data_IF_218645736200
#
_entry.id   IF_218645736200
#
_cell.length_a   1.000
_cell.length_b   1.000
_cell.length_c   1.000
_cell.angle_alpha   90.00
_cell.angle_beta   90.00
_cell.angle_gamma   90.00
#
_symmetry.space_group_name_H-M   'P 1'
#
loop_
_entity.id
_entity.type
_entity.pdbx_description
1 polymer ?
#
# COMPACT_ATOMS: atom_id res chain seq x y z
N UNK A 1 -34.22 -95.24 31.13
CA UNK A 1 -34.60 -94.21 30.55
C UNK A 1 -34.26 -93.14 31.07
N UNK A 2 -33.44 -93.16 31.98
CA UNK A 2 -32.40 -91.87 32.67
C UNK A 2 -30.67 -92.18 31.89
N UNK A 3 -30.40 -93.17 31.27
CA UNK A 3 -28.94 -93.36 31.14
C UNK A 3 -29.09 -92.58 29.09
N UNK A 4 -30.38 -92.39 28.50
CA UNK A 4 -29.96 -92.11 27.06
C UNK A 4 -29.87 -90.58 27.11
N UNK A 5 -30.54 -89.80 27.87
CA UNK A 5 -30.37 -88.50 28.03
C UNK A 5 -29.48 -87.64 28.24
N UNK A 6 -28.42 -88.43 29.31
CA UNK A 6 -27.16 -88.19 29.26
C UNK A 6 -26.25 -87.58 28.53
N UNK A 7 -26.07 -88.87 27.54
CA UNK A 7 -25.43 -89.04 26.19
C UNK A 7 -25.97 -87.96 24.91
N UNK A 8 -27.08 -87.79 25.18
CA UNK A 8 -27.66 -86.94 24.49
C UNK A 8 -27.33 -84.75 24.69
N UNK A 9 -27.55 -84.68 26.18
CA UNK A 9 -27.21 -83.77 26.14
C UNK A 9 -25.59 -83.06 26.25
N UNK A 10 -24.86 -84.09 26.54
CA UNK A 10 -23.33 -84.15 26.55
C UNK A 10 -22.96 -83.94 25.01
N UNK A 11 -23.28 -84.49 23.68
CA UNK A 11 -23.44 -84.15 22.69
C UNK A 11 -23.57 -83.22 22.26
N UNK A 12 -24.86 -82.32 22.48
CA UNK A 12 -25.59 -81.03 22.24
C UNK A 12 -24.34 -79.98 23.16
N UNK A 13 -24.07 -79.93 24.31
CA UNK A 13 -22.72 -79.22 24.73
C UNK A 13 -21.99 -79.27 24.14
N UNK A 14 -21.22 -80.31 23.88
CA UNK A 14 -19.73 -80.40 23.07
C UNK A 14 -20.10 -79.94 21.53
N UNK A 15 -21.03 -79.67 20.87
CA UNK A 15 -21.37 -79.45 19.48
C UNK A 15 -21.28 -77.56 19.46
N UNK A 16 -22.50 -77.44 20.72
CA UNK A 16 -22.02 -76.19 21.17
C UNK A 16 -20.84 -75.39 21.55
N UNK A 17 -19.87 -75.79 22.47
CA UNK A 17 -18.37 -75.93 22.49
C UNK A 17 -17.86 -75.49 21.28
N UNK A 18 -17.83 -76.31 20.83
CA UNK A 18 -17.28 -76.59 19.43
C UNK A 18 -17.19 -75.34 18.06
N UNK A 19 -18.93 -75.26 18.38
CA UNK A 19 -19.19 -74.01 17.24
C UNK A 19 -19.41 -72.21 18.17
N UNK A 20 -19.85 -72.22 19.40
CA UNK A 20 -19.95 -71.34 19.93
C UNK A 20 -18.46 -70.22 20.24
N UNK A 21 -17.38 -71.31 20.80
CA UNK A 21 -15.74 -70.61 21.11
C UNK A 21 -15.26 -70.36 19.61
N UNK A 22 -15.42 -70.95 19.03
CA UNK A 22 -14.55 -70.55 17.54
C UNK A 22 -14.88 -69.40 16.94
N UNK A 23 -16.60 -69.07 17.00
CA UNK A 23 -17.27 -68.13 16.86
C UNK A 23 -16.81 -66.65 17.51
N UNK A 24 -16.83 -66.74 18.81
CA UNK A 24 -16.60 -65.69 19.74
C UNK A 24 -15.00 -65.53 19.97
N UNK A 25 -13.99 -66.24 19.45
CA UNK A 25 -12.94 -65.78 19.19
C UNK A 25 -12.51 -65.55 18.01
N UNK A 26 -13.25 -65.50 17.07
CA UNK A 26 -13.42 -64.80 16.05
C UNK A 26 -14.05 -63.39 15.86
N UNK A 27 -14.75 -62.96 16.97
CA UNK A 27 -15.49 -61.69 17.26
C UNK A 27 -14.23 -61.04 18.03
N UNK A 28 -13.39 -61.81 19.29
CA UNK A 28 -12.89 -60.98 19.91
C UNK A 28 -11.61 -60.39 19.21
N UNK A 29 -10.90 -61.65 18.30
CA UNK A 29 -9.79 -61.14 17.18
C UNK A 29 -10.46 -60.22 16.07
N UNK A 30 -11.35 -60.02 15.57
CA UNK A 30 -11.89 -59.58 14.93
C UNK A 30 -12.16 -57.83 15.09
N UNK A 31 -12.94 -58.10 16.51
CA UNK A 31 -12.72 -56.78 17.32
C UNK A 31 -11.55 -55.99 17.70
N UNK A 32 -10.57 -56.82 17.97
CA UNK A 32 -9.07 -56.16 18.12
C UNK A 32 -8.59 -55.91 17.05
N UNK A 33 -8.62 -56.37 15.96
CA UNK A 33 -8.00 -55.66 14.57
C UNK A 33 -8.80 -54.51 14.26
N UNK A 34 -9.95 -54.73 14.54
CA UNK A 34 -10.67 -52.79 14.56
C UNK A 34 -10.47 -51.82 15.59
N UNK A 35 -9.30 -52.06 16.49
CA UNK A 35 -8.86 -51.18 17.10
C UNK A 35 -8.55 -50.45 16.33
N UNK A 36 -8.95 -49.14 15.42
CA UNK A 36 -8.59 -48.14 14.96
C UNK A 36 -7.98 -47.15 15.98
N UNK A 37 -6.67 -47.14 15.62
CA UNK A 37 -5.87 -46.08 16.31
C UNK A 37 -7.03 -44.87 16.78
N UNK A 38 -7.25 -44.49 18.26
CA UNK A 38 -8.36 -43.67 18.76
C UNK A 38 -7.50 -42.10 17.92
N UNK A 39 -8.02 -41.51 16.99
CA UNK A 39 -7.86 -40.49 16.46
C UNK A 39 -8.12 -39.16 17.14
N UNK A 40 -7.11 -38.84 17.77
CA UNK A 40 -7.06 -37.78 18.96
C UNK A 40 -8.22 -36.89 18.18
N UNK A 41 -8.97 -36.44 19.08
CA UNK A 41 -10.29 -35.60 18.50
C UNK A 41 -9.76 -34.22 18.53
N UNK A 42 -9.40 -34.11 17.55
CA UNK A 42 -8.78 -32.24 17.23
C UNK A 42 -10.47 -30.97 17.62
N UNK A 43 -10.12 -30.62 18.18
CA UNK A 43 -11.15 -29.82 18.51
C UNK A 43 -11.46 -28.51 17.32
N UNK A 44 -12.93 -28.87 16.97
CA UNK A 44 -13.48 -27.70 16.00
C UNK A 44 -13.29 -26.54 16.06
N UNK A 45 -12.95 -25.96 14.79
CA UNK A 45 -12.73 -24.27 14.88
C UNK A 45 -11.17 -23.45 15.28
N UNK A 46 -9.90 -24.55 15.08
CA UNK A 46 -8.97 -24.39 15.45
C UNK A 46 -7.87 -23.73 13.85
N UNK A 47 -7.62 -22.53 14.13
CA UNK A 47 -6.74 -22.26 13.21
C UNK A 47 -5.67 -23.15 12.80
N UNK A 48 -5.23 -23.64 11.41
CA UNK A 48 -4.31 -24.79 11.57
C UNK A 48 -3.31 -24.06 9.91
N UNK A 49 -2.41 -23.77 9.94
CA UNK A 49 -1.48 -23.17 8.69
C UNK A 49 -0.48 -24.93 8.44
N UNK A 50 -0.99 -24.60 7.10
CA UNK A 50 -0.40 -25.88 6.08
C UNK A 50 -0.08 -25.14 4.85
N UNK A 51 0.80 -25.96 3.75
CA UNK A 51 0.95 -25.87 2.63
C UNK A 51 0.78 -26.47 1.73
N UNK A 52 0.13 -25.77 0.76
CA UNK A 52 0.43 -27.14 -0.61
C UNK A 52 1.03 -26.96 -1.42
N UNK A 53 2.43 -27.91 -2.18
CA UNK A 53 3.40 -27.80 -2.80
C UNK A 53 3.08 -27.70 -4.18
N UNK A 54 3.74 -26.99 -5.02
CA UNK A 54 3.36 -26.93 -6.08
C UNK A 54 3.74 -28.54 -6.42
N UNK A 55 2.96 -29.06 -7.54
CA UNK A 55 2.95 -30.25 -8.14
C UNK A 55 1.93 -31.46 -7.71
N UNK A 56 1.66 -31.03 -6.23
CA UNK A 56 0.88 -31.77 -5.21
C UNK A 56 -0.52 -32.74 -6.29
N UNK A 57 -0.59 -33.58 -6.07
CA UNK A 57 -2.23 -34.19 -6.75
C UNK A 57 -3.03 -33.44 -5.21
N UNK A 58 -4.26 -34.28 -6.09
CA UNK A 58 -5.60 -33.77 -5.09
C UNK A 58 -5.81 -34.96 -3.91
N UNK A 59 -5.06 -36.48 -4.46
CA UNK A 59 -5.38 -37.29 -3.02
C UNK A 59 -4.01 -36.82 -2.23
N UNK A 60 -3.09 -36.77 -2.76
CA UNK A 60 -1.73 -35.73 -1.56
C UNK A 60 -2.35 -34.69 -0.55
N UNK A 61 -3.06 -34.00 -0.90
CA UNK A 61 -3.34 -32.58 -0.69
C UNK A 61 -4.58 -32.75 0.20
N UNK A 62 -5.98 -33.71 -0.15
CA UNK A 62 -6.68 -34.44 0.96
C UNK A 62 -6.36 -35.47 2.31
N UNK A 63 -5.06 -35.59 1.46
CA UNK A 63 -4.04 -36.53 2.67
C UNK A 63 -3.60 -35.45 3.57
N UNK A 64 -3.18 -34.42 3.02
CA UNK A 64 -2.30 -33.28 4.39
C UNK A 64 -3.82 -33.16 5.24
N UNK A 65 -4.74 -32.45 4.69
CA UNK A 65 -5.93 -32.23 5.12
C UNK A 65 -6.62 -32.55 6.31
N UNK A 66 -6.59 -34.01 6.13
CA UNK A 66 -7.14 -34.89 7.17
C UNK A 66 -6.25 -35.55 7.82
N UNK A 67 -4.57 -35.40 7.92
CA UNK A 67 -3.48 -35.28 8.53
C UNK A 67 -3.76 -34.30 9.80
N UNK A 68 -3.91 -32.98 8.90
CA UNK A 68 -3.85 -31.44 10.14
C UNK A 68 -5.45 -31.23 10.03
N UNK A 69 -6.16 -32.61 10.53
CA UNK A 69 -7.54 -32.25 10.96
C UNK A 69 -8.57 -31.16 10.49
N UNK A 70 -7.91 -30.71 9.55
CA UNK A 70 -9.19 -29.56 8.47
C UNK A 70 -10.27 -30.39 8.03
N UNK A 71 -10.46 -31.58 7.59
CA UNK A 71 -11.34 -32.49 7.15
C UNK A 71 -11.24 -33.57 7.79
N UNK A 72 -12.65 -34.48 7.99
CA UNK A 72 -12.91 -35.39 8.52
C UNK A 72 -12.12 -36.81 7.73
N UNK A 73 -12.37 -36.75 6.56
CA UNK A 73 -12.52 -37.87 5.62
C UNK A 73 -11.95 -37.34 4.21
N UNK A 74 -10.19 -37.44 3.88
CA UNK A 74 -9.01 -37.68 2.75
C UNK A 74 -10.20 -37.95 1.13
N UNK A 75 -11.03 -39.26 1.66
CA UNK A 75 -11.03 -39.87 0.58
C UNK A 75 -12.88 -39.61 0.38
N UNK A 76 -13.74 -39.06 1.06
CA UNK A 76 -14.59 -38.24 1.06
C UNK A 76 -14.46 -36.98 0.20
N UNK A 77 -13.86 -36.60 0.90
CA UNK A 77 -13.18 -34.95 0.60
C UNK A 77 -12.42 -35.11 -1.34
N UNK A 78 -11.91 -35.97 -1.77
CA UNK A 78 -11.75 -36.14 -3.48
C UNK A 78 -12.56 -36.42 -4.28
N UNK A 79 -13.65 -37.47 -3.10
CA UNK A 79 -15.17 -37.69 -4.07
C UNK A 79 -16.28 -36.57 -4.37
N UNK A 80 -15.55 -35.81 -3.60
CA UNK A 80 -16.52 -34.09 -3.37
C UNK A 80 -16.24 -33.52 -4.76
N UNK A 81 -14.59 -33.25 -4.36
CA UNK A 81 -14.08 -32.62 -5.49
C UNK A 81 -14.19 -32.84 -7.06
N UNK A 82 -13.77 -34.60 -7.31
CA UNK A 82 -14.47 -34.73 -8.52
C UNK A 82 -15.67 -34.62 -8.52
N UNK A 83 -16.49 -34.96 -8.18
CA UNK A 83 -17.95 -34.16 -8.55
C UNK A 83 -18.01 -33.30 -9.03
N UNK A 84 -17.57 -32.26 -8.29
CA UNK A 84 -17.50 -30.42 -9.13
C UNK A 84 -16.50 -30.63 -9.88
N UNK A 85 -15.46 -31.11 -10.60
CA UNK A 85 -14.81 -31.15 -12.12
C UNK A 85 -13.63 -30.17 -11.49
N UNK A 86 -13.36 -29.81 -10.09
CA UNK A 86 -13.03 -28.97 -9.61
C UNK A 86 -10.94 -29.12 -9.27
N UNK A 87 -10.43 -30.50 -9.81
CA UNK A 87 -9.36 -31.50 -9.36
C UNK A 87 -7.93 -30.40 -9.80
N UNK A 88 -8.16 -29.81 -10.66
CA UNK A 88 -7.42 -28.80 -11.37
C UNK A 88 -7.21 -27.61 -11.05
N UNK A 89 -8.21 -26.70 -10.26
CA UNK A 89 -8.16 -25.86 -9.32
C UNK A 89 -7.69 -25.24 -7.98
N UNK A 90 -7.41 -26.75 -7.81
CA UNK A 90 -5.89 -26.51 -6.13
C UNK A 90 -5.48 -25.69 -6.59
N UNK A 91 -4.74 -24.19 -5.69
CA UNK A 91 -3.90 -23.84 -6.43
C UNK A 91 -2.78 -23.53 -5.16
N UNK A 92 -1.50 -23.93 -5.39
CA UNK A 92 -0.52 -24.33 -4.52
C UNK A 92 0.16 -22.94 -3.67
N UNK A 93 0.28 -23.09 -2.24
CA UNK A 93 0.51 -22.06 -1.39
C UNK A 93 0.09 -22.47 -0.48
N UNK A 94 0.68 -21.55 0.24
CA UNK A 94 0.61 -21.29 2.43
C UNK A 94 -1.11 -20.68 2.65
N UNK A 95 -1.54 -21.86 3.23
CA UNK A 95 -3.07 -21.74 3.71
C UNK A 95 -3.38 -21.66 5.18
N UNK A 96 -4.24 -20.87 5.89
CA UNK A 96 -5.00 -20.97 7.55
C UNK A 96 -6.43 -20.98 6.73
N UNK A 97 -7.34 -22.89 7.90
CA UNK A 97 -8.26 -23.66 7.51
C UNK A 97 -8.50 -23.51 9.30
N UNK A 98 -9.39 -23.75 9.40
CA UNK A 98 -10.39 -24.13 10.73
C UNK A 98 -10.39 -26.12 10.43
N UNK A 99 -10.13 -26.38 12.03
CA UNK A 99 -10.11 -27.61 11.84
C UNK A 99 -11.75 -28.07 11.71
N UNK A 100 -12.11 -29.42 11.53
CA UNK A 100 -13.32 -29.65 10.82
C UNK A 100 -13.85 -28.71 10.08
N UNK A 101 -13.51 -28.28 8.96
CA UNK A 101 -14.31 -27.26 8.24
C UNK A 101 -14.77 -28.19 6.85
N UNK A 102 -16.22 -27.79 6.53
CA UNK A 102 -16.59 -28.22 5.58
C UNK A 102 -16.36 -28.03 3.95
N UNK A 103 -16.55 -29.25 3.74
CA UNK A 103 -15.38 -29.42 2.32
C UNK A 103 -15.72 -28.43 1.00
N UNK A 104 -17.00 -27.83 1.20
CA UNK A 104 -17.44 -26.69 0.44
C UNK A 104 -16.21 -25.23 0.81
N UNK A 105 -16.07 -24.88 1.88
CA UNK A 105 -15.45 -23.57 2.51
C UNK A 105 -13.88 -24.16 2.55
N UNK A 106 -13.69 -25.67 2.21
CA UNK A 106 -12.00 -25.85 1.95
C UNK A 106 -11.70 -25.68 0.67
N UNK A 107 -12.62 -26.24 -0.55
CA UNK A 107 -12.73 -26.27 -1.94
C UNK A 107 -12.60 -24.83 -2.07
N UNK A 108 -13.42 -24.02 -1.81
CA UNK A 108 -13.36 -22.98 -2.31
C UNK A 108 -12.20 -21.81 -1.80
N UNK A 109 -11.28 -21.84 -1.14
CA UNK A 109 -10.35 -21.27 -0.04
C UNK A 109 -9.32 -21.58 -1.19
N UNK A 110 -8.94 -22.94 -1.22
CA UNK A 110 -8.36 -23.83 -1.75
C UNK A 110 -8.02 -23.28 -3.56
N UNK A 111 -9.45 -23.04 -4.07
CA UNK A 111 -9.30 -22.94 -5.24
C UNK A 111 -9.34 -21.52 -5.50
N UNK A 112 -9.53 -20.67 -4.46
CA UNK A 112 -9.41 -18.96 -4.81
C UNK A 112 -8.00 -18.47 -4.63
N UNK A 113 -6.87 -19.49 -3.98
CA UNK A 113 -5.51 -19.46 -4.02
C UNK A 113 -5.31 -19.00 -2.70
N UNK A 114 -3.65 -18.97 -1.83
CA UNK A 114 -3.78 -18.41 -0.93
C UNK A 114 -3.62 -16.64 -0.55
N UNK A 115 -4.06 -16.59 0.84
CA UNK A 115 -4.44 -14.97 0.83
C UNK A 115 -2.95 -14.77 0.61
N UNK A 116 -3.13 -13.28 -0.46
CA UNK A 116 -2.34 -12.57 -0.83
C UNK A 116 -1.60 -11.69 -0.12
N UNK A 117 -0.46 -11.27 0.18
CA UNK A 117 -0.04 -10.16 1.56
C UNK A 117 0.46 -9.51 0.48
N UNK A 118 -0.47 -8.17 1.04
CA UNK A 118 -0.28 -6.98 0.32
C UNK A 118 0.12 -5.91 1.68
N UNK A 119 0.88 -4.89 0.90
CA UNK A 119 1.66 -3.72 2.09
C UNK A 119 0.58 -2.44 1.68
N UNK A 120 0.82 -1.25 2.54
CA UNK A 120 0.51 -0.07 1.86
C UNK A 120 1.60 0.93 2.45
N UNK A 121 1.86 2.27 1.72
CA UNK A 121 2.98 3.24 2.24
C UNK A 121 1.99 4.46 2.20
N UNK A 122 2.05 5.73 2.41
CA UNK A 122 1.58 6.85 2.51
C UNK A 122 2.43 8.08 2.25
N UNK A 123 2.60 8.47 1.18
CA UNK A 123 3.29 10.01 0.97
C UNK A 123 2.58 11.42 1.23
N UNK A 124 2.67 11.81 2.32
CA UNK A 124 2.17 13.06 2.44
C UNK A 124 1.77 13.70 1.11
N UNK A 125 1.56 15.10 1.45
CA UNK A 125 1.77 16.28 0.84
C UNK A 125 2.90 16.58 1.02
N UNK A 126 3.59 17.95 -0.01
CA UNK A 126 5.07 18.61 0.33
C UNK A 126 6.08 17.34 0.69
N UNK A 127 6.57 16.13 0.39
CA UNK A 127 7.31 15.74 0.74
C UNK A 127 8.48 15.49 -0.84
N UNK A 128 9.53 15.76 -0.84
CA UNK A 128 10.40 15.60 -1.50
C UNK A 128 10.51 14.38 -2.28
N UNK A 129 11.03 14.26 -3.40
CA UNK A 129 11.29 12.77 -3.84
C UNK A 129 12.57 11.90 -3.20
N UNK A 130 13.27 12.84 -1.88
CA UNK A 130 14.23 12.07 -1.73
C UNK A 130 13.48 11.02 -0.37
N UNK A 131 12.69 12.14 0.22
CA UNK A 131 12.09 11.85 1.55
C UNK A 131 10.49 10.50 1.37
N UNK A 132 10.78 11.05 -0.39
CA UNK A 132 9.49 9.18 -0.56
C UNK A 132 10.49 8.31 -1.05
N UNK A 133 11.72 8.05 -1.44
CA UNK A 133 12.19 7.44 -1.72
C UNK A 133 12.52 7.00 -0.22
N UNK A 134 13.03 7.52 1.02
CA UNK A 134 12.84 7.13 2.39
C UNK A 134 11.68 6.10 3.11
N UNK A 135 10.62 7.28 2.52
CA UNK A 135 9.22 6.34 3.16
C UNK A 135 8.91 4.99 2.44
N UNK A 136 9.52 5.02 1.17
CA UNK A 136 8.93 3.96 0.30
C UNK A 136 9.76 2.55 1.21
N UNK A 137 10.79 2.58 1.00
CA UNK A 137 11.69 1.66 1.77
C UNK A 137 11.95 1.66 3.00
N UNK A 138 11.48 2.38 4.19
CA UNK A 138 10.56 1.64 5.38
C UNK A 138 9.34 1.29 5.38
N UNK A 139 8.91 1.43 4.36
CA UNK A 139 7.49 0.75 4.58
C UNK A 139 7.40 -0.63 3.84
N UNK A 140 8.13 -0.62 2.75
CA UNK A 140 7.95 -1.62 1.77
C UNK A 140 9.26 -2.56 2.04
N UNK A 141 8.66 -3.86 2.81
CA UNK A 141 10.37 -4.86 3.33
C UNK A 141 11.10 -5.26 2.26
N UNK A 142 10.29 -5.34 1.06
CA UNK A 142 11.10 -6.25 -0.03
C UNK A 142 11.63 -4.86 -1.21
N UNK A 143 11.56 -3.40 -0.70
CA UNK A 143 11.97 -2.50 -1.87
C UNK A 143 13.22 -1.60 -1.09
N UNK A 144 14.52 -1.66 -1.63
CA UNK A 144 15.90 -1.02 -0.55
C UNK A 144 16.00 0.00 -1.45
N UNK A 145 16.22 0.97 -0.40
CA UNK A 145 16.39 2.68 -1.18
C UNK A 145 17.64 3.05 -2.31
N UNK A 146 18.50 1.56 -2.38
CA UNK A 146 18.96 2.10 -3.50
C UNK A 146 17.87 1.67 -5.03
N UNK A 147 17.33 0.93 -4.47
CA UNK A 147 16.26 0.46 -5.54
C UNK A 147 15.74 1.13 -6.28
N UNK A 148 15.15 2.04 -5.35
CA UNK A 148 14.03 3.45 -5.19
C UNK A 148 15.10 4.47 -5.98
N UNK A 149 15.88 4.26 -5.69
CA UNK A 149 17.37 5.68 -6.32
C UNK A 149 17.17 5.76 -7.02
N UNK A 150 17.60 4.33 -7.76
CA UNK A 150 17.34 3.83 -9.52
C UNK A 150 16.38 4.44 -10.15
N UNK A 151 15.33 3.49 -9.54
CA UNK A 151 13.55 3.64 -9.88
C UNK A 151 13.26 5.45 -9.96
N UNK A 152 13.81 6.02 -9.77
CA UNK A 152 13.45 7.82 -9.85
C UNK A 152 13.83 8.48 -10.75
N UNK A 153 15.15 7.95 -11.55
CA UNK A 153 15.76 8.11 -12.61
C UNK A 153 14.83 8.56 -13.62
N UNK A 154 14.65 9.84 -14.16
CA UNK A 154 13.93 10.40 -14.93
C UNK A 154 14.15 9.78 -16.01
N UNK A 155 15.27 9.05 -16.43
CA UNK A 155 15.93 9.09 -17.89
C UNK A 155 14.88 7.25 -17.95
N UNK A 156 14.64 6.62 -17.07
CA UNK A 156 13.60 5.33 -17.18
C UNK A 156 12.28 5.64 -17.70
N UNK A 157 11.95 6.87 -17.88
CA UNK A 157 10.32 7.41 -17.98
C UNK A 157 10.28 7.99 -19.42
N UNK A 158 9.68 7.86 -20.52
CA UNK A 158 8.96 8.34 -21.98
C UNK A 158 7.61 8.91 -21.54
N UNK A 159 7.24 9.71 -20.46
CA UNK A 159 6.44 10.27 -20.98
C UNK A 159 5.50 11.76 -21.23
N UNK A 160 5.17 12.10 -22.14
CA UNK A 160 5.09 13.20 -22.88
C UNK A 160 4.90 14.54 -21.73
N UNK A 161 4.08 14.31 -21.00
CA UNK A 161 4.04 15.62 -19.48
C UNK A 161 5.72 15.49 -18.60
N UNK A 162 6.55 14.66 -19.17
CA UNK A 162 7.86 14.86 -18.30
C UNK A 162 8.97 15.34 -19.38
N UNK A 163 8.31 16.16 -20.48
CA UNK A 163 9.16 16.54 -21.48
C UNK A 163 9.87 18.04 -21.40
N UNK A 164 11.27 18.32 -21.34
CA UNK A 164 11.68 19.46 -20.86
C UNK A 164 12.17 19.01 -19.42
N UNK A 165 11.52 18.26 -18.55
CA UNK A 165 11.66 17.79 -16.83
C UNK A 165 13.03 17.27 -16.61
N UNK A 166 13.88 17.95 -15.83
CA UNK A 166 15.16 17.52 -15.55
C UNK A 166 15.52 16.16 -14.34
N UNK A 167 14.33 16.22 -13.61
CA UNK A 167 13.87 14.82 -12.55
C UNK A 167 12.59 14.65 -12.51
N UNK A 168 12.16 13.93 -11.57
CA UNK A 168 10.65 13.50 -10.83
C UNK A 168 10.36 14.60 -9.78
N UNK A 169 10.42 15.73 -9.37
CA UNK A 169 10.22 16.59 -8.14
C UNK A 169 8.79 17.08 -9.00
N UNK A 170 8.00 16.87 -7.97
CA UNK A 170 6.49 17.46 -8.15
C UNK A 170 5.78 16.33 -9.03
N UNK A 171 6.47 15.12 -9.40
CA UNK A 171 5.21 13.99 -10.05
C UNK A 171 5.30 12.67 -9.35
N UNK A 172 5.89 12.59 -8.44
CA UNK A 172 5.35 11.70 -7.75
C UNK A 172 4.21 11.86 -6.77
N UNK A 173 3.12 11.72 -6.90
CA UNK A 173 1.69 12.23 -6.80
C UNK A 173 1.46 11.77 -4.95
N UNK A 174 1.42 12.72 -3.96
CA UNK A 174 1.16 11.97 -2.71
C UNK A 174 -0.45 11.88 -2.44
N UNK A 175 -0.23 10.39 -1.87
CA UNK A 175 -1.31 9.68 -1.74
C UNK A 175 -1.05 8.24 -0.79
N UNK A 176 -2.37 7.72 -0.27
CA UNK A 176 -2.04 6.04 0.14
C UNK A 176 -2.17 5.27 -1.01
N UNK A 177 -1.41 4.18 -1.01
CA UNK A 177 -0.85 2.96 -2.56
C UNK A 177 -1.23 2.26 -1.08
N UNK A 178 -1.90 1.15 -1.79
CA UNK A 178 -2.72 0.10 -1.05
C UNK A 178 -2.00 -0.79 -1.99
N UNK A 179 -2.28 -2.26 -1.46
CA UNK A 179 -2.47 -3.38 -2.54
C UNK A 179 -1.54 -3.83 -3.60
N UNK A 180 0.35 -3.53 -2.92
CA UNK A 180 1.55 -3.53 -3.02
C UNK A 180 1.78 -5.29 -2.60
N UNK A 181 2.06 -5.92 -3.70
CA UNK A 181 2.38 -6.97 -3.61
C UNK A 181 4.14 -7.34 -3.41
N UNK A 182 4.53 -8.73 -3.35
CA UNK A 182 5.94 -8.75 -3.36
C UNK A 182 6.78 -8.72 -4.68
N UNK A 183 5.76 -8.65 -5.84
CA UNK A 183 5.92 -8.98 -7.20
C UNK A 183 6.23 -7.41 -7.78
N UNK A 184 6.48 -6.33 -6.65
CA UNK A 184 6.10 -5.34 -7.12
C UNK A 184 7.71 -4.50 -7.01
N UNK A 185 8.27 -4.13 -8.35
CA UNK A 185 9.74 -3.28 -7.84
C UNK A 185 9.42 -1.79 -7.91
N UNK A 186 10.52 -1.18 -7.40
CA UNK A 186 10.57 0.41 -7.58
C UNK A 186 10.21 0.74 -8.46
N UNK A 187 10.49 0.19 -9.66
CA UNK A 187 9.78 0.96 -11.13
C UNK A 187 8.57 0.61 -10.84
N UNK A 188 7.42 0.08 -10.49
CA UNK A 188 6.03 -0.24 -10.67
C UNK A 188 5.53 0.60 -10.01
N UNK A 189 6.44 1.03 -8.49
CA UNK A 189 6.00 1.73 -7.62
C UNK A 189 5.96 3.24 -8.07
N UNK A 190 7.30 3.88 -8.60
CA UNK A 190 7.19 4.75 -9.48
C UNK A 190 6.08 5.19 -10.37
N UNK A 191 6.24 4.01 -11.00
CA UNK A 191 5.20 4.09 -12.15
C UNK A 191 3.85 4.33 -11.93
N UNK A 192 3.44 4.05 -10.90
CA UNK A 192 2.37 4.21 -10.08
C UNK A 192 1.67 5.16 -9.31
N UNK A 193 2.81 6.02 -8.80
CA UNK A 193 2.53 7.58 -8.58
C UNK A 193 2.74 8.28 -9.58
N UNK A 194 3.32 8.32 -11.12
CA UNK A 194 3.21 8.40 -12.20
C UNK A 194 1.61 8.72 -12.72
N UNK A 195 1.17 7.57 -12.88
CA UNK A 195 0.04 7.30 -13.09
C UNK A 195 -0.75 8.11 -12.45
N UNK A 196 -0.87 7.96 -11.26
CA UNK A 196 -1.55 8.95 -10.08
C UNK A 196 -1.51 9.91 -10.50
N UNK A 197 0.05 10.99 -10.87
CA UNK A 197 -0.26 12.42 -11.13
C UNK A 197 -1.00 12.72 -12.35
N UNK A 198 -0.90 12.03 -13.22
CA UNK A 198 -1.69 12.07 -14.73
C UNK A 198 -3.59 11.96 -14.22
N UNK A 199 -3.98 10.39 -13.52
CA UNK A 199 -5.01 10.36 -13.09
C UNK A 199 -5.50 11.75 -12.27
N UNK A 200 -4.98 12.47 -11.94
CA UNK A 200 -5.69 13.26 -10.85
C UNK A 200 -5.59 14.84 -11.61
N UNK A 201 -3.97 15.27 -11.91
CA UNK A 201 -4.52 16.61 -12.65
C UNK A 201 -4.87 16.51 -14.74
N UNK A 202 -5.14 15.30 -15.31
CA UNK A 202 -4.98 15.18 -16.33
C UNK A 202 -6.56 15.92 -16.79
N UNK A 203 -7.37 16.14 -16.40
CA UNK A 203 -8.70 16.76 -16.39
C UNK A 203 -8.83 17.99 -15.59
N UNK A 204 -7.49 18.50 -15.01
CA UNK A 204 -7.53 20.03 -14.57
C UNK A 204 -7.77 20.99 -15.92
N UNK A 205 -8.56 22.57 -15.72
CA UNK A 205 -8.37 23.39 -16.71
C UNK A 205 -7.16 24.27 -16.70
N UNK A 206 -6.31 24.28 -18.14
CA UNK A 206 -4.93 24.70 -17.96
C UNK A 206 -4.92 26.00 -18.64
N UNK A 207 -6.50 26.50 -19.76
CA UNK A 207 -6.89 27.54 -19.85
C UNK A 207 -5.71 28.93 -19.47
N UNK A 208 -5.80 29.24 -18.29
CA UNK A 208 -5.05 29.80 -17.40
C UNK A 208 -3.64 30.01 -18.32
N UNK A 209 -3.25 28.87 -18.25
CA UNK A 209 -1.25 29.18 -18.36
C UNK A 209 -1.01 29.86 -19.46
N UNK A 210 -2.37 29.22 -20.88
CA UNK A 210 -2.15 29.63 -22.17
C UNK A 210 -1.87 31.33 -21.92
N UNK A 211 -3.01 32.09 -20.98
CA UNK A 211 -2.96 33.59 -21.06
C UNK A 211 -1.70 33.83 -20.73
N UNK A 212 -1.11 33.08 -19.74
CA UNK A 212 -0.04 33.84 -18.73
C UNK A 212 1.83 33.11 -19.55
N UNK A 213 1.64 32.83 -20.59
CA UNK A 213 2.77 31.99 -21.09
C UNK A 213 2.91 31.25 -20.26
N UNK A 214 2.72 30.63 -18.75
CA UNK A 214 3.56 29.47 -18.19
C UNK A 214 3.18 28.24 -18.94
N UNK A 215 3.87 26.81 -18.85
CA UNK A 215 3.79 25.39 -19.16
C UNK A 215 3.22 24.91 -17.74
N UNK A 216 2.74 23.72 -18.08
CA UNK A 216 2.41 23.25 -17.10
C UNK A 216 3.30 22.47 -15.83
N UNK A 217 4.77 22.65 -16.34
CA UNK A 217 5.39 22.59 -15.27
C UNK A 217 5.82 23.94 -14.74
N UNK A 218 5.58 24.92 -14.86
CA UNK A 218 5.68 26.25 -14.26
C UNK A 218 4.54 26.39 -13.40
N UNK A 219 3.53 25.67 -13.79
CA UNK A 219 2.36 25.51 -12.70
C UNK A 219 2.88 24.88 -11.40
N UNK A 220 3.25 23.92 -11.94
CA UNK A 220 4.15 22.36 -10.42
C UNK A 220 4.97 23.21 -10.00
N UNK A 221 5.95 23.58 -10.58
CA UNK A 221 6.84 24.52 -9.44
C UNK A 221 6.18 25.62 -8.37
N UNK A 222 4.69 26.02 -8.80
CA UNK A 222 4.24 27.52 -8.50
C UNK A 222 3.34 26.07 -7.22
N UNK A 223 2.84 25.53 -7.49
CA UNK A 223 2.09 24.49 -6.62
C UNK A 223 2.72 24.25 -5.60
N UNK A 224 4.21 23.59 -5.88
CA UNK A 224 5.03 23.17 -5.19
C UNK A 224 5.48 23.93 -3.84
N UNK A 225 5.68 25.85 -4.40
CA UNK A 225 6.05 26.34 -3.69
C UNK A 225 5.04 26.94 -2.56
N UNK A 226 3.59 26.88 -3.27
CA UNK A 226 2.46 26.95 -2.22
C UNK A 226 2.34 26.15 -1.42
N UNK A 227 2.59 24.82 -1.66
CA UNK A 227 2.62 23.68 -0.71
C UNK A 227 3.30 23.94 0.72
N UNK A 228 4.63 24.37 0.11
CA UNK A 228 5.73 24.32 1.50
C UNK A 228 5.20 26.34 2.01
N UNK A 229 4.48 26.59 1.75
CA UNK A 229 4.33 28.12 2.38
C UNK A 229 2.60 28.07 2.97
N UNK A 230 1.59 27.54 2.35
CA UNK A 230 0.42 27.47 3.04
C UNK A 230 -0.03 26.32 3.92
N UNK A 231 -0.30 26.82 5.69
CA UNK A 231 -0.80 26.15 6.57
C UNK A 231 -2.26 25.83 6.62
N UNK A 232 -2.88 27.23 6.17
CA UNK A 232 -4.02 26.71 5.88
C UNK A 232 -4.69 27.17 4.97
N UNK A 233 -5.66 25.60 4.43
CA UNK A 233 -6.01 25.92 3.28
C UNK A 233 -6.20 26.72 1.90
N UNK A 234 -7.38 27.84 3.60
CA UNK A 234 -7.88 28.71 2.30
C UNK A 234 -7.01 29.88 2.34
N UNK A 235 -5.97 29.84 2.36
CA UNK A 235 -4.68 31.13 2.27
C UNK A 235 -4.06 30.49 0.59
N UNK A 236 -4.20 29.67 0.59
CA UNK A 236 -3.21 28.48 -0.51
C UNK A 236 -3.90 29.49 -2.30
N UNK A 237 -4.90 30.05 -2.15
CA UNK A 237 -5.30 31.05 -3.56
C UNK A 237 -4.41 32.67 -3.66
N UNK A 238 -4.52 32.75 -1.94
CA UNK A 238 -3.84 34.18 -1.93
C UNK A 238 -2.35 34.16 -2.21
N UNK A 239 -1.75 33.35 -1.70
CA UNK A 239 -0.81 32.90 -1.55
C UNK A 239 0.07 32.87 -3.08
N UNK A 240 -0.73 32.00 -4.25
CA UNK A 240 -0.74 31.75 -5.74
C UNK A 240 -0.64 33.32 -5.87
N UNK A 241 -1.64 33.92 -5.33
CA UNK A 241 -1.81 35.56 -5.82
C UNK A 241 -0.54 36.31 -6.14
N UNK A 242 0.01 36.03 -4.98
CA UNK A 242 1.22 37.00 -4.68
C UNK A 242 2.18 36.50 -5.27
N UNK A 243 2.22 35.05 -5.84
CA UNK A 243 4.02 34.29 -6.50
C UNK A 243 3.62 34.98 -8.16
N UNK A 244 1.72 34.94 -8.56
CA UNK A 244 1.94 35.34 -10.00
C UNK A 244 2.18 36.63 -10.10
N UNK A 245 1.25 37.77 -9.01
CA UNK A 245 1.71 39.07 -9.13
C UNK A 245 3.19 39.06 -9.24
N UNK A 246 4.05 39.02 -8.51
CA UNK A 246 5.30 39.27 -8.38
C UNK A 246 6.11 38.61 -9.65
N UNK A 247 5.42 37.32 -10.59
CA UNK A 247 5.90 37.05 -11.47
C UNK A 247 5.75 38.31 -12.44
N UNK A 248 4.54 38.54 -12.33
CA UNK A 248 4.03 39.85 -13.78
C UNK A 248 4.92 40.42 -13.79
N UNK A 249 5.28 41.09 -12.67
CA UNK A 249 6.44 42.29 -12.40
C UNK A 249 7.88 42.13 -12.21
N UNK A 250 8.23 40.75 -12.91
CA UNK A 250 9.64 40.54 -12.71
C UNK A 250 10.36 40.65 -10.91
N UNK A 251 9.39 40.68 -9.96
CA UNK A 251 9.44 40.90 -8.46
C UNK A 251 9.79 39.11 -8.06
N UNK A 252 11.13 39.87 -6.97
CA UNK A 252 11.53 38.51 -6.76
C UNK A 252 10.57 37.58 -5.57
N UNK A 253 10.99 36.78 -5.95
CA UNK A 253 9.54 35.35 -4.74
C UNK A 253 10.15 35.78 -3.37
N UNK A 254 11.17 35.82 -3.00
CA UNK A 254 11.60 35.89 -1.66
C UNK A 254 11.02 34.51 -0.30
N UNK A 255 10.58 33.13 -1.07
CA UNK A 255 10.63 32.34 -0.27
C UNK A 255 11.78 31.46 0.38
N UNK A 256 11.64 31.05 1.37
CA UNK A 256 12.19 30.77 2.07
C UNK A 256 12.35 28.91 2.00
N UNK A 257 11.59 28.38 1.32
CA UNK A 257 11.48 27.03 0.92
C UNK A 257 12.02 26.49 -0.25
N UNK A 258 12.04 27.17 -0.95
CA UNK A 258 13.01 27.08 -2.75
C UNK A 258 14.51 27.08 -1.63
N UNK A 259 15.36 27.97 -0.96
CA UNK A 259 16.06 27.09 -0.34
C UNK A 259 16.33 26.31 0.53
N UNK A 260 15.84 26.10 1.06
CA UNK A 260 15.09 24.95 2.36
C UNK A 260 15.67 23.65 1.50
N UNK A 261 15.31 23.25 0.20
CA UNK A 261 14.78 22.43 -0.75
C UNK A 261 16.07 22.25 -1.31
N UNK A 262 16.96 23.32 -1.78
CA UNK A 262 18.68 23.40 -2.18
C UNK A 262 19.18 23.08 -1.08
N UNK A 263 19.29 23.25 -0.06
CA UNK A 263 19.83 23.55 1.42
C UNK A 263 19.78 21.84 1.81
N UNK A 264 19.35 21.09 1.52
CA UNK A 264 18.24 20.04 2.63
C UNK A 264 17.77 20.56 3.79
N UNK A 265 17.52 21.44 4.31
CA UNK A 265 17.38 22.51 5.21
C UNK A 265 15.64 22.41 5.73
N UNK A 266 15.12 21.45 6.14
CA UNK A 266 13.65 21.75 6.51
C UNK A 266 13.03 22.18 7.84
N UNK A 267 14.26 21.78 8.97
CA UNK A 267 13.96 21.54 10.47
C UNK A 267 14.51 23.33 11.37
N UNK A 268 15.84 23.31 10.77
CA UNK A 268 17.12 24.63 11.42
C UNK A 268 16.40 25.62 10.69
N UNK A 269 15.46 26.11 9.90
CA UNK A 269 15.23 27.41 9.34
C UNK A 269 16.22 28.16 8.70
N UNK A 270 16.70 28.95 7.75
CA UNK A 270 17.59 29.80 7.25
C UNK A 270 18.32 30.75 7.87
N UNK A 271 19.66 30.66 8.10
CA UNK A 271 20.52 32.12 8.16
C UNK A 271 20.27 33.28 6.74
N UNK A 272 20.86 34.35 7.55
CA UNK A 272 21.48 35.52 6.63
C UNK A 272 22.40 34.78 5.27
N UNK A 273 23.44 33.90 5.80
CA UNK A 273 24.54 33.61 4.76
C UNK A 273 23.90 32.43 4.16
N UNK A 274 23.23 32.06 4.69
CA UNK A 274 22.01 30.72 3.44
C UNK A 274 21.53 31.61 2.53
N UNK A 275 20.72 33.10 2.53
CA UNK A 275 20.12 33.89 1.66
C UNK A 275 21.38 34.30 0.59
N UNK A 276 22.05 34.20 0.72
CA UNK A 276 23.86 34.98 0.15
C UNK A 276 24.46 34.11 -0.81
N UNK A 277 23.81 32.77 -0.69
CA UNK A 277 24.13 31.37 -1.94
C UNK A 277 23.62 31.77 -2.85
N UNK A 278 24.55 31.74 -3.93
CA UNK A 278 24.63 31.42 -5.17
C UNK A 278 23.81 30.29 -5.47
N UNK A 279 22.82 30.17 -5.50
CA UNK A 279 22.31 29.28 -6.46
C UNK A 279 20.65 29.62 -7.18
N UNK A 280 20.29 28.43 -8.44
CA UNK A 280 19.31 29.17 -8.99
C UNK A 280 18.03 28.94 -8.49
N UNK A 281 17.85 27.98 -7.22
CA UNK A 281 17.12 28.21 -6.05
C UNK A 281 16.90 28.73 -5.03
N UNK A 282 17.75 30.23 -5.21
CA UNK A 282 17.73 30.90 -4.33
C UNK A 282 16.91 32.31 -5.13
N UNK A 283 15.24 32.34 -4.61
CA UNK A 283 14.58 33.25 -5.00
C UNK A 283 14.67 34.76 -4.64
N UNK A 284 15.82 34.82 -3.48
CA UNK A 284 16.46 36.14 -2.96
C UNK A 284 17.17 36.75 -4.01
N UNK A 285 17.90 36.23 -5.06
CA UNK A 285 18.60 36.93 -5.24
C UNK A 285 18.11 36.60 -6.96
N UNK A 286 17.58 36.04 -7.37
CA UNK A 286 16.78 35.86 -8.90
C UNK A 286 15.50 35.90 -8.78
N UNK A 287 14.95 36.51 -9.60
CA UNK A 287 13.94 36.61 -10.52
C UNK A 287 13.31 35.43 -11.11
N UNK A 288 11.83 35.39 -10.53
CA UNK A 288 11.13 34.24 -11.54
C UNK A 288 11.23 32.87 -10.93
N UNK A 289 10.92 31.30 -11.53
CA UNK A 289 10.46 30.18 -10.73
C UNK A 289 11.96 29.92 -10.46
N UNK A 290 12.01 28.61 -9.63
CA UNK A 290 13.26 27.89 -9.38
C UNK A 290 13.36 26.60 -10.39
N UNK A 291 14.57 26.25 -11.05
CA UNK A 291 14.63 25.04 -12.17
C UNK A 291 13.18 24.01 -12.05
N UNK A 292 13.17 23.59 -10.27
CA UNK A 292 12.42 22.36 -10.68
C UNK A 292 11.63 22.73 -9.17
N UNK A 293 10.50 21.98 -9.69
CA UNK A 293 9.29 21.95 -8.39
C UNK A 293 10.39 21.19 -6.80
N UNK A 294 10.10 22.21 -5.48
CA UNK A 294 10.76 21.74 -4.70
C UNK A 294 10.03 20.93 -3.87
N UNK A 295 9.06 20.09 -3.91
CA UNK A 295 8.35 19.11 -3.35
C UNK A 295 7.24 18.46 -4.04
N UNK A 296 6.83 17.37 -4.02
CA UNK A 296 5.16 16.76 -4.75
C UNK A 296 3.91 17.43 -4.23
N UNK A 297 3.10 18.94 -4.55
CA UNK A 297 2.13 19.07 -4.02
C UNK A 297 1.01 17.83 -3.98
N UNK A 298 0.16 18.18 -3.39
CA UNK A 298 -1.09 17.57 -3.13
C UNK A 298 -2.09 18.81 -4.44
N UNK A 299 -3.42 17.82 -4.71
CA UNK A 299 -4.02 18.33 -5.91
C UNK A 299 -4.68 20.10 -5.82
N UNK A 300 -5.09 19.96 -4.16
CA UNK A 300 -5.38 21.33 -3.76
C UNK A 300 -4.39 22.63 -4.37
N UNK A 301 -3.17 22.65 -3.74
CA UNK A 301 -2.00 23.17 -4.64
C UNK A 301 -1.69 23.92 -6.10
N UNK A 302 -2.13 22.53 -6.39
CA UNK A 302 -2.10 22.59 -8.02
C UNK A 302 -3.16 23.74 -8.59
N UNK A 303 -4.53 23.25 -8.32
CA UNK A 303 -5.87 23.87 -8.17
C UNK A 303 -5.76 25.36 -8.15
N UNK A 304 -4.72 26.06 -6.57
CA UNK A 304 -4.58 27.02 -6.51
C UNK A 304 -3.60 27.94 -7.48
N UNK A 305 -2.72 27.11 -7.22
CA UNK A 305 -1.78 27.38 -8.77
C UNK A 305 -2.47 27.74 -10.06
N UNK A 306 -3.42 26.78 -10.72
CA UNK A 306 -3.97 27.54 -11.70
C UNK A 306 -5.21 28.42 -11.75
N UNK A 307 -5.57 28.93 -10.40
CA UNK A 307 -6.83 29.60 -9.84
C UNK A 307 -6.17 30.39 -8.56
N UNK A 308 -5.22 31.66 -8.34
CA UNK A 308 -5.26 32.56 -8.08
C UNK A 308 -6.69 33.29 -7.57
N UNK A 309 -6.31 33.99 -6.41
CA UNK A 309 -7.47 35.01 -6.31
C UNK A 309 -7.01 36.15 -6.66
N UNK A 310 -8.00 36.97 -7.23
CA UNK A 310 -8.28 38.12 -7.79
C UNK A 310 -8.05 39.17 -6.93
N UNK A 311 -6.74 39.36 -6.53
CA UNK A 311 -6.28 40.36 -5.18
C UNK A 311 -4.99 41.16 -6.53
N UNK A 312 -4.63 42.05 -5.91
CA UNK A 312 -3.07 42.87 -5.75
C UNK A 312 -2.32 42.72 -5.14
N UNK A 313 -2.24 41.56 -4.01
CA UNK A 313 -1.54 41.25 -2.84
C UNK A 313 0.55 41.04 -3.59
N UNK A 314 1.23 41.59 -2.62
CA UNK A 314 2.33 41.46 -3.02
C UNK A 314 3.71 40.90 -2.34
N UNK A 315 2.83 41.07 -1.12
CA UNK A 315 3.44 40.62 0.40
C UNK A 315 2.95 39.76 1.25
N UNK A 316 3.16 38.85 1.80
CA UNK A 316 2.84 38.26 2.61
C UNK A 316 3.34 37.68 4.34
N UNK A 317 3.21 37.93 5.13
CA UNK A 317 4.13 37.35 6.78
C UNK A 317 3.17 36.56 7.68
N UNK A 318 3.36 35.99 8.14
CA UNK A 318 2.74 34.73 9.50
C UNK A 318 2.70 36.05 10.64
N UNK A 319 1.30 36.60 10.87
CA UNK A 319 1.20 37.20 12.17
C UNK A 319 0.23 35.96 12.71
N UNK A 320 -0.53 35.10 12.74
CA UNK A 320 -0.33 34.38 13.99
C UNK A 320 0.85 33.14 13.75
N UNK A 321 1.39 33.17 14.87
CA UNK A 321 2.48 31.87 15.15
C UNK A 321 1.37 30.55 15.60
N UNK A 322 0.48 30.48 16.14
CA UNK A 322 -0.30 29.07 16.68
C UNK A 322 -1.24 28.62 15.63
N UNK A 323 -1.73 29.69 14.42
CA UNK A 323 -2.15 29.12 13.57
C UNK A 323 -1.57 29.07 12.31
N UNK A 324 -0.25 29.68 12.07
CA UNK A 324 0.56 29.62 11.07
C UNK A 324 -0.64 30.42 9.91
N UNK A 325 -1.19 31.28 10.19
CA UNK A 325 -2.10 32.01 9.04
C UNK A 325 -1.01 33.57 9.01
N UNK A 326 -1.73 34.26 7.61
CA UNK A 326 -0.73 35.37 7.43
C UNK A 326 -1.40 36.35 6.95
N UNK A 327 -1.09 37.65 7.05
CA UNK A 327 -1.43 38.66 6.81
C UNK A 327 -1.27 39.26 4.83
N UNK A 328 -1.51 39.30 4.50
CA UNK A 328 -1.52 39.95 3.00
C UNK A 328 -1.30 40.91 2.78
N UNK A 329 -0.73 42.05 2.19
CA UNK A 329 -0.40 43.31 1.68
C UNK A 329 -0.33 43.60 0.22
N UNK A 330 -0.46 44.92 -0.24
CA UNK A 330 -0.32 45.51 -1.77
C UNK A 330 0.86 46.43 -1.99
N UNK A 331 1.29 46.50 -0.58
CA UNK A 331 2.46 47.57 -0.59
C UNK A 331 3.63 47.05 0.87
N UNK A 332 4.79 48.00 0.57
CA UNK A 332 5.78 47.28 1.56
C UNK A 332 5.23 48.17 2.79
N UNK A 333 5.07 49.05 2.39
CA UNK A 333 4.66 50.29 3.85
C UNK A 333 3.65 48.94 4.59
N UNK A 334 2.69 48.49 4.34
CA UNK A 334 1.30 47.61 4.75
C UNK A 334 2.30 46.49 5.39
N UNK A 335 3.11 45.53 4.75
CA UNK A 335 3.52 44.93 4.91
C UNK A 335 4.49 45.00 6.15
N UNK A 336 5.40 45.92 6.10
CA UNK A 336 6.25 46.32 7.18
C UNK A 336 5.08 46.41 8.54
N UNK A 337 4.01 47.30 8.72
CA UNK A 337 3.10 47.34 9.51
C UNK A 337 2.69 45.91 9.70
N UNK A 338 2.40 45.04 9.34
CA UNK A 338 1.78 43.46 9.32
C UNK A 338 2.56 42.77 10.20
N UNK A 339 4.30 43.26 9.58
CA UNK A 339 5.27 42.41 10.55
C UNK A 339 5.84 43.00 11.65
N UNK A 340 5.52 44.35 12.12
CA UNK A 340 5.72 44.82 13.43
C UNK A 340 4.35 44.76 14.58
N UNK A 341 3.06 44.12 14.17
CA UNK A 341 2.36 43.94 14.70
C UNK A 341 2.03 42.03 15.24
N UNK A 342 2.73 41.15 14.55
CA UNK A 342 2.96 40.16 14.84
C UNK A 342 3.52 39.65 16.51
N UNK A 343 3.16 39.31 17.20
CA UNK A 343 3.10 39.03 18.53
C UNK A 343 4.09 37.31 18.92
#
# INVERSE_FOLDING_TARGET
MKAVNNKLINKINLVIILLVIPLLSFYLVSCSLFRGEEKEIVPAGVEVEFEIKEGMILKEIASLLEEKGIIDNAFLFRLFVEQRGKEKSLIPGIYTLETNSEYEKVLDKIAAGPPVVTYKFTIPEGFTVKQIIERVAQDIPFVEYKGMEEAVDISNYNYSYLEGTSNLEGFLFPKTYEEITIDYSARNIVEMMLAQYLFETGSLDYSFTEDKGFTRYDILKIASMIEKEAYDPEERSLISAVIHNRLDINMKLDIDATLCYFLDKWDEGLTNEDKEIDSPYNTYMYAGLPPTPICNPGLASIEAALNPADVDYLYFVVTDSEKHTHSFASTLEEHERNRNNTN
#
